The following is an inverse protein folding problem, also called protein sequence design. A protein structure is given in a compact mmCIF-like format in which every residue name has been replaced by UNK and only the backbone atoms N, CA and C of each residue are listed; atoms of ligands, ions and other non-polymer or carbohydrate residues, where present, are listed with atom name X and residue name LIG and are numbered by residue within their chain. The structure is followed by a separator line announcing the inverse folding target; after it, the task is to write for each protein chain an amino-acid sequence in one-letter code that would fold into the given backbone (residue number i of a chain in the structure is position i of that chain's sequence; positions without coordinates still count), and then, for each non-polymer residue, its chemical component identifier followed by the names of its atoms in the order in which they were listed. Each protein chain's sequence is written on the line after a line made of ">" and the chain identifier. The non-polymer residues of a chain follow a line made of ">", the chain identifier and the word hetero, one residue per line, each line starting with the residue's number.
data_IF_098177978675
#
_entry.id   IF_098177978675
#
_cell.length_a   1.000
_cell.length_b   1.000
_cell.length_c   1.000
_cell.angle_alpha   90.00
_cell.angle_beta   90.00
_cell.angle_gamma   90.00
#
_symmetry.space_group_name_H-M   'P 1'
#
loop_
_entity.id
_entity.type
_entity.pdbx_description
1 polymer ?
#
# COMPACT_ATOMS: atom_id res chain seq x y z
N UNK A 1 3.86 12.63 2.45
CA UNK A 1 5.32 13.02 3.85
C UNK A 1 4.08 13.61 4.86
N UNK A 2 4.31 12.56 5.97
CA UNK A 2 3.40 13.19 7.36
C UNK A 2 4.23 13.62 8.32
N UNK A 3 3.89 14.58 8.92
CA UNK A 3 4.39 15.08 10.56
C UNK A 3 3.65 14.18 11.14
N UNK A 4 4.04 13.25 12.10
CA UNK A 4 3.29 13.03 12.98
C UNK A 4 3.37 13.83 14.51
N UNK A 5 3.86 14.64 14.51
CA UNK A 5 4.55 15.53 15.44
C UNK A 5 2.81 16.85 15.56
N UNK A 6 3.41 17.33 14.30
CA UNK A 6 2.48 18.64 13.84
C UNK A 6 1.10 17.79 13.14
N UNK A 7 0.82 16.60 13.30
CA UNK A 7 -0.20 15.72 12.40
C UNK A 7 -0.16 16.74 11.64
N UNK A 8 0.33 16.91 10.51
CA UNK A 8 0.14 17.46 9.02
C UNK A 8 0.72 16.76 8.05
N UNK A 9 0.39 16.99 6.79
CA UNK A 9 0.65 16.47 5.57
C UNK A 9 1.44 17.54 4.86
N UNK A 10 2.52 17.27 4.80
CA UNK A 10 3.96 18.22 4.16
C UNK A 10 4.10 18.49 2.96
N UNK A 11 3.94 17.52 2.51
CA UNK A 11 3.73 16.64 0.63
C UNK A 11 2.98 16.01 0.47
N UNK A 12 2.35 15.50 -0.76
CA UNK A 12 1.63 14.66 -0.98
C UNK A 12 1.33 14.60 -2.65
N UNK A 13 1.07 13.51 -3.50
CA UNK A 13 1.35 13.33 -4.50
C UNK A 13 -0.28 12.17 -4.68
N UNK A 14 -1.47 12.79 -4.46
CA UNK A 14 -2.40 12.07 -4.65
C UNK A 14 -2.90 11.52 -5.54
N UNK A 15 -3.74 10.50 -6.01
CA UNK A 15 -3.99 10.05 -7.50
C UNK A 15 -5.04 11.44 -8.37
N UNK A 16 -4.89 11.54 -9.60
CA UNK A 16 -5.77 13.07 -9.73
C UNK A 16 -7.17 12.24 -10.22
N UNK A 17 -8.47 13.26 -9.31
CA UNK A 17 -9.33 12.93 -9.59
C UNK A 17 -9.67 12.09 -10.96
N UNK A 18 -9.44 12.58 -12.20
CA UNK A 18 -9.82 12.40 -13.50
C UNK A 18 -9.44 10.68 -13.67
N UNK A 19 -8.08 10.52 -12.70
CA UNK A 19 -7.72 8.78 -13.10
C UNK A 19 -8.36 7.87 -12.34
N UNK A 20 -8.96 8.57 -11.06
CA UNK A 20 -9.55 7.74 -9.61
C UNK A 20 -11.15 7.37 -10.80
N UNK A 21 -11.49 8.18 -11.47
CA UNK A 21 -12.88 8.31 -12.46
C UNK A 21 -12.74 6.94 -13.58
N UNK A 22 -11.83 7.27 -14.19
CA UNK A 22 -11.53 6.11 -15.46
C UNK A 22 -11.32 4.87 -14.48
N UNK A 23 -10.09 4.70 -13.55
CA UNK A 23 -10.39 3.35 -12.78
C UNK A 23 -11.53 2.83 -12.94
N UNK A 24 -12.40 3.42 -11.66
CA UNK A 24 -13.67 3.09 -11.40
C UNK A 24 -14.61 2.56 -12.41
N UNK A 25 -14.83 3.62 -13.60
CA UNK A 25 -15.17 3.09 -14.59
C UNK A 25 -14.92 1.77 -15.37
N UNK A 26 -13.08 1.02 -15.32
CA UNK A 26 -12.66 0.15 -15.33
C UNK A 26 -13.17 -0.79 -14.69
N UNK A 27 -13.19 -0.55 -13.41
CA UNK A 27 -13.94 -1.25 -12.07
C UNK A 27 -15.33 -2.07 -12.25
N UNK A 28 -16.13 -1.42 -12.81
CA UNK A 28 -17.51 -1.10 -12.88
C UNK A 28 -17.61 -2.00 -14.74
N UNK A 29 -16.87 -2.23 -15.86
CA UNK A 29 -17.15 -2.72 -16.64
C UNK A 29 -16.47 -4.01 -16.13
N UNK A 30 -15.68 -4.12 -15.47
CA UNK A 30 -14.92 -5.50 -15.08
C UNK A 30 -15.65 -6.03 -13.83
N UNK A 31 -16.61 -5.71 -13.53
CA UNK A 31 -17.01 -5.76 -12.42
C UNK A 31 -16.38 -6.65 -11.16
N UNK A 32 -15.15 -5.87 -10.97
CA UNK A 32 -13.72 -5.76 -10.15
C UNK A 32 -14.77 -4.95 -8.82
N UNK A 33 -14.66 -4.99 -7.58
CA UNK A 33 -14.99 -4.16 -6.58
C UNK A 33 -14.02 -3.89 -5.47
N UNK A 34 -13.53 -3.00 -4.55
CA UNK A 34 -12.64 -2.24 -3.72
C UNK A 34 -12.92 -1.20 -2.78
N UNK A 35 -11.45 -1.22 -2.49
CA UNK A 35 -11.87 0.23 -1.21
C UNK A 35 -11.11 1.03 -1.91
N UNK A 36 -11.40 2.23 -2.44
CA UNK A 36 -11.05 3.58 -1.83
C UNK A 36 -10.73 4.14 -0.96
N UNK A 37 -9.27 4.34 -0.72
CA UNK A 37 -8.59 4.84 0.07
C UNK A 37 -8.75 6.58 0.47
N UNK A 38 -9.33 7.00 0.75
CA UNK A 38 -9.30 8.84 0.47
C UNK A 38 -9.30 9.50 1.83
N UNK A 39 -8.40 10.69 1.66
CA UNK A 39 -8.97 11.66 2.66
C UNK A 39 -7.98 10.86 4.42
N UNK A 40 -9.57 10.66 5.06
CA UNK A 40 -9.14 9.65 6.35
C UNK A 40 -9.65 9.18 6.66
N UNK A 41 -10.39 7.86 5.30
CA UNK A 41 -11.46 7.25 5.08
C UNK A 41 -11.15 6.13 4.29
N UNK A 42 -11.52 4.99 4.85
CA UNK A 42 -11.55 4.09 2.71
C UNK A 42 -13.25 3.75 2.79
N UNK A 43 -13.38 4.15 1.33
CA UNK A 43 -14.53 3.89 1.30
C UNK A 43 -15.04 2.48 0.01
N UNK A 44 -16.18 2.10 0.03
CA UNK A 44 -16.68 0.97 -0.57
C UNK A 44 -18.20 1.25 -1.20
N UNK A 45 -18.41 0.89 -1.95
CA UNK A 45 -19.84 0.89 -2.80
C UNK A 45 -20.51 -1.05 -2.56
N UNK A 46 -19.41 -1.42 -2.90
CA UNK A 46 -20.00 -3.57 -2.80
C UNK A 46 -19.47 -3.82 -1.44
N UNK A 47 -20.51 -4.88 -0.84
CA UNK A 47 -19.50 -5.25 0.32
C UNK A 47 -18.42 -6.85 -0.28
N UNK A 48 -17.46 -6.55 -0.32
CA UNK A 48 -15.95 -7.91 -0.33
C UNK A 48 -16.08 -8.71 0.34
N UNK A 49 -15.61 -9.91 -0.03
CA UNK A 49 -15.13 -10.77 1.40
C UNK A 49 -13.66 -10.29 2.05
N UNK A 50 -13.11 -9.20 1.05
CA UNK A 50 -11.99 -8.06 1.60
C UNK A 50 -12.77 -6.99 2.54
N UNK A 51 -13.67 -6.24 2.31
CA UNK A 51 -14.53 -5.14 3.12
C UNK A 51 -14.91 -5.83 4.25
N UNK A 52 -15.37 -7.11 4.13
CA UNK A 52 -15.83 -7.57 5.23
C UNK A 52 -15.07 -8.24 6.37
N UNK A 53 -13.80 -9.10 6.04
CA UNK A 53 -13.01 -9.40 6.45
C UNK A 53 -11.97 -8.03 6.81
N UNK A 54 -11.37 -6.94 6.74
CA UNK A 54 -10.86 -5.83 7.31
C UNK A 54 -12.17 -5.07 7.78
N UNK A 55 -13.23 -4.96 7.72
CA UNK A 55 -14.28 -4.60 8.93
C UNK A 55 -14.40 -5.62 10.01
N UNK A 56 -14.64 -6.71 10.25
CA UNK A 56 -14.25 -7.57 10.97
C UNK A 56 -13.01 -7.59 11.63
N UNK A 57 -11.39 -7.24 11.48
CA UNK A 57 -10.49 -6.77 11.79
C UNK A 57 -10.77 -5.72 12.28
N UNK A 58 -11.12 -4.72 11.61
CA UNK A 58 -10.73 -3.43 12.66
C UNK A 58 -12.32 -3.51 14.10
N UNK A 59 -13.11 -4.93 13.97
CA UNK A 59 -13.88 -4.45 15.52
C UNK A 59 -12.83 -4.81 16.37
N UNK A 60 -11.87 -5.63 16.12
CA UNK A 60 -11.44 -6.13 17.34
C UNK A 60 -10.27 -5.47 17.67
N UNK A 61 -10.06 -4.00 17.18
CA UNK A 61 -9.18 -2.85 18.10
C UNK A 61 -10.26 -1.94 19.02
N UNK A 62 -9.42 -1.38 20.06
CA UNK A 62 -10.10 -0.33 20.25
C UNK A 62 -10.38 0.20 19.58
N UNK A 63 -11.81 0.98 20.10
CA UNK A 63 -12.59 2.05 19.21
C UNK A 63 -11.35 3.48 18.80
N UNK A 64 -10.74 4.07 19.22
CA UNK A 64 -9.47 4.74 19.12
C UNK A 64 -8.21 4.55 18.19
N UNK A 65 -8.28 3.13 18.21
CA UNK A 65 -7.56 2.58 16.47
C UNK A 65 -8.50 2.59 15.40
N UNK A 66 -9.73 2.60 15.29
CA UNK A 66 -10.47 2.09 14.38
C UNK A 66 -10.41 2.73 12.92
N UNK A 67 -9.66 2.22 12.23
CA UNK A 67 -10.09 2.61 10.62
C UNK A 67 -11.01 2.96 10.89
N UNK A 68 -11.61 4.04 9.60
CA UNK A 68 -13.21 4.60 9.23
C UNK A 68 -13.30 3.76 8.08
N UNK A 69 -14.66 3.00 7.89
CA UNK A 69 -15.19 2.45 7.09
C UNK A 69 -16.53 3.02 6.01
N UNK A 70 -16.82 3.36 5.36
CA UNK A 70 -18.07 4.12 4.93
C UNK A 70 -18.25 3.59 3.56
N UNK A 71 -19.53 2.75 3.60
CA UNK A 71 -20.38 2.35 2.46
C UNK A 71 -21.09 3.53 1.78
N UNK A 72 -20.49 3.57 0.44
CA UNK A 72 -20.91 4.99 -0.24
C UNK A 72 -22.12 4.71 -1.42
N UNK A 73 -22.66 5.00 -1.93
CA UNK A 73 -23.80 4.96 -3.04
C UNK A 73 -23.24 4.70 -4.23
N UNK A 74 -21.90 5.65 -4.50
CA UNK A 74 -21.05 5.86 -5.98
C UNK A 74 -19.99 6.27 -5.72
N UNK A 75 -18.85 5.29 -5.21
CA UNK A 75 -17.12 5.63 -5.74
C UNK A 75 -17.19 7.14 -6.43
N UNK A 76 -17.50 7.32 -7.42
CA UNK A 76 -17.78 8.20 -8.58
C UNK A 76 -17.54 9.19 -8.34
N UNK A 77 -19.14 9.62 -7.22
CA UNK A 77 -19.16 10.54 -6.82
C UNK A 77 -18.35 11.05 -5.59
N UNK A 78 -18.68 10.19 -4.72
CA UNK A 78 -16.94 10.45 -3.34
C UNK A 78 -15.81 10.74 -3.82
N UNK A 79 -15.38 10.02 -5.08
CA UNK A 79 -13.85 10.65 -5.55
C UNK A 79 -13.98 12.11 -5.79
N UNK A 80 -15.46 12.89 -6.35
CA UNK A 80 -15.08 14.15 -6.74
C UNK A 80 -15.48 15.28 -4.88
N UNK A 81 -15.76 14.56 -4.08
CA UNK A 81 -16.58 15.32 -3.27
C UNK A 81 -14.68 15.25 -2.04
N UNK A 82 -14.04 14.39 -2.03
CA UNK A 82 -12.81 14.25 -0.93
C UNK A 82 -11.52 15.40 -1.54
N UNK A 83 -10.63 15.81 -0.39
CA UNK A 83 -9.52 16.44 -0.80
C UNK A 83 -8.70 15.50 -1.69
N UNK A 84 -8.17 14.28 -1.38
CA UNK A 84 -7.70 13.05 -1.84
C UNK A 84 -7.78 12.14 -2.39
N UNK A 85 -7.49 11.43 -3.05
CA UNK A 85 -7.40 9.50 -3.47
C UNK A 85 -6.52 9.58 -3.36
N UNK A 86 -6.18 8.54 -2.44
CA UNK A 86 -4.55 8.23 -2.04
C UNK A 86 -4.23 6.68 -3.07
N UNK A 87 -5.55 5.68 -2.93
CA UNK A 87 -5.26 4.31 -3.59
C UNK A 87 -6.19 3.59 -3.73
N UNK A 88 -6.35 3.10 -4.68
CA UNK A 88 -7.70 1.43 -4.75
C UNK A 88 -6.66 0.07 -3.77
N UNK A 89 -7.64 -0.41 -3.20
CA UNK A 89 -7.15 -1.63 -2.71
C UNK A 89 -8.12 -2.72 -4.06
N UNK A 90 -7.83 -3.45 -4.43
CA UNK A 90 -8.98 -4.43 -4.97
C UNK A 90 -8.21 -6.29 -4.72
N UNK A 91 -9.51 -6.67 -4.26
CA UNK A 91 -8.91 -8.19 -4.45
C UNK A 91 -10.12 -9.00 -5.37
N UNK A 92 -9.64 -10.30 -5.74
CA UNK A 92 -10.77 -11.34 -6.00
C UNK A 92 -10.41 -12.50 -6.08
N UNK A 93 -11.47 -12.88 -6.23
CA UNK A 93 -11.54 -14.70 -6.27
C UNK A 93 -10.45 -15.61 -7.90
N UNK A 94 -10.82 -14.40 -8.42
CA UNK A 94 -9.53 -15.20 -9.62
C UNK A 94 -8.84 -14.40 -9.92
N UNK A 95 -7.65 -14.33 -9.28
CA UNK A 95 -6.20 -14.38 -8.99
C UNK A 95 -5.82 -14.08 -10.61
N UNK A 96 -6.34 -14.79 -11.29
CA UNK A 96 -5.41 -14.35 -12.80
C UNK A 96 -6.11 -13.39 -13.47
N UNK A 97 -7.66 -13.63 -13.37
CA UNK A 97 -8.21 -11.77 -13.82
C UNK A 97 -7.86 -10.73 -13.09
N UNK A 98 -7.37 -10.65 -11.92
CA UNK A 98 -6.96 -9.51 -11.07
C UNK A 98 -5.69 -9.21 -11.81
N UNK A 99 -4.77 -10.08 -11.70
CA UNK A 99 -3.49 -9.99 -12.67
C UNK A 99 -3.42 -9.47 -13.98
N UNK A 100 -4.34 -9.91 -14.50
CA UNK A 100 -4.47 -9.17 -16.29
C UNK A 100 -5.21 -7.50 -16.15
N UNK A 101 -6.15 -7.39 -14.95
CA UNK A 101 -6.91 -6.42 -15.25
C UNK A 101 -5.57 -5.25 -13.94
N UNK A 102 -4.64 -5.44 -13.43
CA UNK A 102 -3.66 -4.77 -13.05
C UNK A 102 -3.05 -3.86 -14.37
N UNK A 103 -2.54 -5.39 -14.72
CA UNK A 103 -1.52 -5.16 -16.14
C UNK A 103 -2.32 -4.06 -16.59
N UNK A 104 -3.47 -4.47 -17.04
CA UNK A 104 -4.83 -3.59 -18.33
C UNK A 104 -4.58 -2.08 -17.42
N UNK A 105 -4.57 -1.87 -16.41
CA UNK A 105 -4.71 -0.25 -15.91
C UNK A 105 -3.14 0.06 -15.75
N UNK A 106 -2.24 -0.60 -16.01
CA UNK A 106 -1.23 0.14 -15.86
C UNK A 106 -0.67 0.39 -17.44
N UNK A 107 -1.43 -0.10 -18.62
CA UNK A 107 -1.46 0.15 -19.49
C UNK A 107 -2.21 1.49 -20.35
N UNK A 108 -3.60 1.02 -19.62
CA UNK A 108 -4.58 2.23 -20.23
C UNK A 108 -4.55 3.34 -19.48
N UNK A 109 -4.45 3.39 -18.00
CA UNK A 109 -4.47 4.73 -17.33
C UNK A 109 -2.86 5.14 -17.08
N UNK A 110 -1.98 4.23 -16.90
CA UNK A 110 -0.66 4.67 -16.42
C UNK A 110 -0.38 5.06 -14.62
N UNK A 111 -1.52 4.02 -14.57
CA UNK A 111 -1.54 4.02 -12.83
C UNK A 111 -0.33 3.20 -12.72
N UNK A 112 0.02 2.78 -11.07
CA UNK A 112 0.83 1.82 -10.49
C UNK A 112 0.33 0.99 -10.15
N UNK A 113 0.24 -0.37 -10.16
CA UNK A 113 -0.09 -1.39 -9.78
C UNK A 113 0.78 -2.41 -9.13
N UNK A 114 0.93 -2.63 -7.21
CA UNK A 114 1.57 -3.31 -6.70
C UNK A 114 0.84 -4.11 -5.46
N UNK A 115 1.44 -5.31 -5.81
CA UNK A 115 0.68 -6.96 -5.23
C UNK A 115 1.03 -6.58 -3.39
N UNK A 116 0.01 -6.34 -2.89
CA UNK A 116 0.25 -6.09 -0.98
C UNK A 116 -0.24 -7.15 -0.34
N UNK A 117 -0.89 -8.23 -1.27
CA UNK A 117 -1.25 -9.80 -0.19
C UNK A 117 -1.18 -10.65 -1.18
N UNK A 118 -1.83 -12.16 -0.93
CA UNK A 118 -2.01 -12.95 -1.66
C UNK A 118 -3.19 -12.97 -2.77
N UNK A 119 -4.12 -12.17 -2.70
CA UNK A 119 -5.34 -11.83 -3.12
C UNK A 119 -5.71 -10.80 -3.51
N UNK A 120 -4.76 -10.06 -3.23
CA UNK A 120 -4.55 -7.93 -3.12
C UNK A 120 -3.76 -7.57 -3.87
N UNK A 121 -4.48 -6.22 -5.00
CA UNK A 121 -3.65 -5.15 -5.65
C UNK A 121 -3.97 -3.79 -5.42
N UNK A 122 -2.72 -3.16 -5.02
CA UNK A 122 -2.95 -1.63 -4.43
C UNK A 122 -2.97 -1.11 -6.09
N UNK A 123 -3.77 -0.16 -6.15
CA UNK A 123 -3.23 0.22 -7.44
C UNK A 123 -3.30 1.83 -6.85
N UNK A 124 -2.46 2.78 -7.19
CA UNK A 124 -1.47 4.08 -6.81
C UNK A 124 -1.62 5.23 -7.95
N UNK A 125 -1.23 6.17 -7.78
CA UNK A 125 -0.82 7.22 -8.70
C UNK A 125 0.84 6.59 -9.28
N UNK A 126 0.73 6.30 -10.73
CA UNK A 126 2.44 6.20 -11.64
C UNK A 126 3.25 6.59 -10.37
N UNK A 127 4.90 6.19 -10.31
CA UNK A 127 5.58 6.51 -9.45
C UNK A 127 5.64 6.89 -7.95
N UNK A 128 4.18 6.20 -7.33
CA UNK A 128 4.31 5.89 -6.13
C UNK A 128 4.63 4.47 -5.78
N UNK A 129 5.84 4.52 -4.87
CA UNK A 129 6.34 3.27 -4.10
C UNK A 129 6.98 3.84 -2.67
N UNK A 130 6.84 2.30 -2.00
CA UNK A 130 7.70 2.82 -0.48
C UNK A 130 9.16 3.40 -0.67
N UNK A 131 9.87 2.75 -1.78
CA UNK A 131 11.26 3.16 -1.74
C UNK A 131 11.61 4.23 -2.51
N UNK A 132 10.85 4.67 -3.88
CA UNK A 132 10.42 6.02 -3.79
C UNK A 132 10.79 7.15 -2.71
N UNK A 133 9.67 7.51 -2.22
CA UNK A 133 9.10 8.44 -0.94
C UNK A 133 10.16 8.01 0.10
N UNK A 134 10.52 7.06 0.47
CA UNK A 134 11.95 6.93 1.30
C UNK A 134 12.81 7.37 1.01
N UNK A 135 13.45 7.13 -0.19
CA UNK A 135 14.69 7.69 -0.67
C UNK A 135 14.46 9.14 -0.84
N UNK A 136 13.15 10.08 -1.45
CA UNK A 136 13.17 11.49 -1.25
C UNK A 136 13.10 11.97 -0.12
N UNK A 137 12.57 11.48 1.09
CA UNK A 137 12.27 11.59 2.10
C UNK A 137 13.70 12.15 3.30
N UNK A 138 14.48 10.75 2.91
CA UNK A 138 15.88 11.11 3.27
C UNK A 138 17.01 11.90 2.42
N UNK A 139 17.05 12.05 0.93
CA UNK A 139 17.48 13.12 0.64
C UNK A 139 17.43 14.49 1.32
N UNK A 140 15.98 14.66 1.15
CA UNK A 140 15.33 15.72 1.27
C UNK A 140 15.88 16.13 3.34
N UNK A 141 16.46 15.11 3.92
CA UNK A 141 17.18 15.79 5.28
C UNK A 141 18.79 15.81 5.17
N UNK A 142 18.86 15.64 4.21
CA UNK A 142 20.59 15.72 3.98
C UNK A 142 21.46 14.27 4.08
N UNK A 143 20.09 13.44 3.87
CA UNK A 143 20.33 12.16 4.82
C UNK A 143 21.06 10.96 3.42
N UNK A 144 21.71 10.49 3.32
CA UNK A 144 21.68 8.84 2.11
C UNK A 144 21.47 7.36 2.82
N UNK A 145 20.44 7.06 1.48
CA UNK A 145 19.85 5.58 1.99
C UNK A 145 21.42 4.65 1.98
N UNK A 146 22.09 4.97 1.91
CA UNK A 146 23.31 4.21 2.38
C UNK A 146 23.49 4.05 4.04
N UNK A 147 22.69 4.89 4.74
CA UNK A 147 22.42 4.86 5.94
C UNK A 147 21.01 4.39 6.56
N UNK A 148 20.30 3.75 5.56
CA UNK A 148 18.96 3.25 6.32
C UNK A 148 19.19 2.13 6.20
N UNK A 149 18.22 1.29 7.03
CA UNK A 149 17.40 0.07 6.79
C UNK A 149 16.51 -0.19 6.73
N UNK A 150 16.15 -1.13 5.34
CA UNK A 150 14.30 -1.64 5.16
C UNK A 150 14.17 -2.63 6.22
N UNK A 151 13.10 -2.58 6.46
CA UNK A 151 12.63 -4.16 6.73
C UNK A 151 11.00 -4.47 6.05
N UNK A 152 11.04 -5.45 5.61
CA UNK A 152 9.91 -5.68 4.65
C UNK A 152 9.64 -7.24 4.62
N UNK A 153 8.13 -7.19 4.13
CA UNK A 153 7.73 -9.38 4.04
C UNK A 153 6.91 -9.26 2.89
N UNK A 154 6.74 -8.43 1.76
CA UNK A 154 5.76 -8.31 0.73
C UNK A 154 6.29 -7.44 -0.14
N UNK A 155 5.40 -8.25 -1.44
CA UNK A 155 5.75 -7.44 -2.90
C UNK A 155 6.01 -6.08 -2.71
N UNK A 156 4.99 -5.10 -2.59
CA UNK A 156 5.45 -3.97 -2.18
C UNK A 156 6.37 -3.28 -1.57
N UNK A 157 7.16 -4.02 -0.59
CA UNK A 157 8.21 -3.73 0.14
C UNK A 157 9.71 -3.93 -0.63
N UNK A 158 9.55 -4.57 -2.36
CA UNK A 158 10.82 -5.00 -2.69
C UNK A 158 11.70 -3.73 -3.09
N UNK A 159 10.83 -2.53 -3.82
CA UNK A 159 11.04 -1.20 -3.79
C UNK A 159 12.04 -0.52 -2.50
N UNK A 160 11.47 -0.66 -1.36
CA UNK A 160 12.16 -0.10 -0.21
C UNK A 160 13.44 -0.54 -0.05
N UNK A 161 13.38 -1.96 -0.11
CA UNK A 161 14.23 -2.62 0.36
C UNK A 161 15.46 -2.98 -0.51
N UNK A 162 15.20 -2.99 -1.71
CA UNK A 162 16.44 -2.70 -2.91
C UNK A 162 17.13 -1.58 -2.72
N UNK A 163 16.61 -0.16 -2.20
CA UNK A 163 16.92 1.12 -2.04
C UNK A 163 17.63 1.65 -1.37
N UNK A 164 17.39 0.65 0.05
CA UNK A 164 18.31 0.71 1.16
C UNK A 164 19.74 0.27 1.21
N UNK A 165 20.10 0.94 2.14
CA UNK A 165 21.56 0.19 2.54
C UNK A 165 21.70 -0.75 2.88
N UNK A 166 20.19 -1.27 3.81
CA UNK A 166 20.45 -2.60 4.16
C UNK A 166 18.70 -3.13 3.72
N UNK A 167 18.81 -3.68 2.79
CA UNK A 167 17.80 -4.15 2.60
C UNK A 167 17.08 -5.85 3.40
N UNK A 168 16.15 -5.96 4.49
CA UNK A 168 16.14 -6.66 5.37
C UNK A 168 14.64 -7.85 4.85
N UNK A 169 14.71 -8.83 4.75
CA UNK A 169 13.15 -9.05 4.54
C UNK A 169 12.83 -10.55 5.69
N UNK A 170 11.59 -10.20 6.16
CA UNK A 170 11.12 -11.20 7.38
C UNK A 170 10.99 -12.78 6.41
N UNK A 171 11.42 -13.73 7.41
CA UNK A 171 11.15 -14.99 7.89
C UNK A 171 9.81 -15.29 6.86
N UNK A 172 8.50 -14.96 7.53
CA UNK A 172 7.34 -15.19 6.71
C UNK A 172 7.32 -14.46 5.07
N UNK A 173 8.82 -13.70 4.65
CA UNK A 173 8.23 -13.28 3.34
C UNK A 173 8.13 -14.57 2.02
N UNK A 174 7.98 -14.28 1.33
CA UNK A 174 8.03 -14.43 0.02
C UNK A 174 9.19 -15.02 -0.72
N UNK A 175 9.57 -16.01 -1.20
CA UNK A 175 11.24 -16.23 -2.03
C UNK A 175 11.58 -15.01 -2.63
N UNK A 176 10.46 -14.50 -3.23
CA UNK A 176 11.02 -13.61 -4.77
C UNK A 176 11.03 -12.16 -3.53
N UNK A 177 10.78 -11.72 -2.97
CA UNK A 177 11.03 -10.72 -1.85
C UNK A 177 11.89 -11.39 -0.90
N UNK A 178 12.88 -12.04 -0.92
CA UNK A 178 13.44 -12.25 -0.35
C UNK A 178 15.16 -12.44 -0.86
N UNK A 179 14.73 -12.49 -2.21
CA UNK A 179 15.68 -12.77 -3.32
C UNK A 179 16.21 -10.92 -3.35
N UNK A 180 15.09 -10.48 -3.17
CA UNK A 180 15.41 -9.18 -3.40
C UNK A 180 15.91 -8.00 -2.35
N UNK A 181 16.24 -8.66 -0.96
CA UNK A 181 17.15 -8.26 0.34
C UNK A 181 18.64 -8.77 0.13
N UNK A 182 19.18 -7.70 1.38
CA UNK A 182 20.49 -8.32 2.07
C UNK A 182 20.74 -9.48 2.77
N UNK A 183 19.65 -9.68 3.81
CA UNK A 183 19.46 -10.21 5.33
C UNK A 183 17.93 -10.71 4.65
N UNK A 184 17.85 -12.35 5.08
CA UNK A 184 16.50 -12.48 5.81
C UNK A 184 16.65 -12.93 7.54
N UNK A 185 16.04 -12.18 7.70
CA UNK A 185 15.69 -12.78 9.47
C UNK A 185 14.29 -13.86 9.86
N UNK A 186 14.37 -13.89 10.83
CA UNK A 186 13.30 -14.75 11.34
C UNK A 186 12.00 -14.20 11.47
N UNK A 187 10.65 -14.80 11.40
CA UNK A 187 9.20 -14.59 11.38
C UNK A 187 9.07 -13.63 12.55
N UNK A 188 7.74 -12.52 11.31
CA UNK A 188 7.11 -12.01 11.80
C UNK A 188 6.68 -11.60 13.72
N UNK A 189 6.42 -13.20 13.56
CA UNK A 189 5.46 -13.38 15.11
C UNK A 189 6.83 -13.81 16.31
N UNK A 190 8.01 -13.25 15.66
CA UNK A 190 8.93 -13.68 16.34
C UNK A 190 9.79 -12.15 17.21
N UNK A 191 10.61 -11.62 18.16
CA UNK A 191 11.52 -10.67 18.40
C UNK A 191 12.57 -10.61 16.85
N UNK A 192 12.43 -10.68 16.21
CA UNK A 192 13.76 -11.21 14.82
C UNK A 192 13.76 -9.62 14.67
N UNK A 193 13.33 -8.93 14.56
CA UNK A 193 13.74 -6.86 14.23
C UNK A 193 14.59 -6.63 15.45
N UNK A 194 14.00 -7.01 16.19
CA UNK A 194 14.45 -6.54 17.49
C UNK A 194 16.22 -7.26 17.67
N UNK A 195 16.28 -8.51 17.90
CA UNK A 195 17.24 -9.21 17.64
C UNK A 195 17.73 -8.38 16.77
N UNK A 196 17.89 -8.38 15.59
CA UNK A 196 18.33 -8.16 14.45
C UNK A 196 19.44 -6.70 14.78
N UNK A 197 18.60 -6.14 15.18
CA UNK A 197 19.08 -4.40 15.67
C UNK A 197 19.88 -4.73 17.12
N UNK A 198 20.08 -5.36 18.30
CA UNK A 198 20.77 -5.47 19.10
C UNK A 198 21.81 -6.34 18.64
N UNK A 199 22.15 -6.75 17.70
CA UNK A 199 23.01 -7.49 16.86
C UNK A 199 23.93 -6.77 15.82
N UNK A 200 23.47 -5.85 15.41
CA UNK A 200 24.22 -5.62 14.50
C UNK A 200 24.63 -3.87 14.70
N UNK A 201 23.52 -3.11 15.26
CA UNK A 201 23.57 -1.46 15.24
C UNK A 201 23.41 -1.40 16.50
N UNK A 202 22.85 -1.53 17.93
CA UNK A 202 23.71 -1.51 18.83
C UNK A 202 24.62 -1.73 19.52
#
# INVERSE_FOLDING_TARGET
>A
MYDYQAKTVLDADPMPVDKALQLIDLLDEHQIHGLMYVDDAMLYEHPTGHVVRTSRWAQTLPPEQRPTFTQVSSLAQAARDVNAVWKFALTDEDIPRLQRFGQHVEQALGLECEWSWHDQVDIARKGNSKGKRLTQWIEAQGGSMKNVIAFGDNYNDISMLEAAGTGVAMGNADEAVKARADVVIGDNTTDSIAKFIYTHLL
#
